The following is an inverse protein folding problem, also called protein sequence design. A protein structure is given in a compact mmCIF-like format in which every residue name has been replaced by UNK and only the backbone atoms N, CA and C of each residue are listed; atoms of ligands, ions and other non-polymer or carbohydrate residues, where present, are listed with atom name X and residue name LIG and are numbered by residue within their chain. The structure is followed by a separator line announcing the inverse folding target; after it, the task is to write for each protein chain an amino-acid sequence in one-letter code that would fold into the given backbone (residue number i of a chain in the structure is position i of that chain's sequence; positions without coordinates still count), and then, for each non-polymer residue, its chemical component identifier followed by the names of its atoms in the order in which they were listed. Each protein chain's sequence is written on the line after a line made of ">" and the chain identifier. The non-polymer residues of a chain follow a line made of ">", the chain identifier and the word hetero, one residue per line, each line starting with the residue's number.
data_IF_725928320955
#
_entry.id   IF_725928320955
#
_cell.length_a   1.000
_cell.length_b   1.000
_cell.length_c   1.000
_cell.angle_alpha   90.00
_cell.angle_beta   90.00
_cell.angle_gamma   90.00
#
_symmetry.space_group_name_H-M   'P 1'
#
loop_
_entity.id
_entity.type
_entity.pdbx_description
1 polymer ?
#
# COMPACT_ATOMS: atom_id res chain seq x y z
N UNK A 1 -4.78 32.64 -8.94
CA UNK A 1 -5.38 31.92 -7.96
C UNK A 1 -5.48 30.59 -8.02
N UNK A 2 -6.42 29.86 -9.08
CA UNK A 2 -6.76 28.74 -9.48
C UNK A 2 -5.88 28.08 -9.79
N UNK A 3 -4.92 28.61 -10.25
CA UNK A 3 -3.73 27.66 -11.19
C UNK A 3 -2.43 26.78 -9.75
N UNK A 4 -2.19 28.09 -8.69
CA UNK A 4 -1.47 27.02 -7.57
C UNK A 4 -2.76 26.51 -6.87
N UNK A 5 -4.07 26.45 -6.61
CA UNK A 5 -4.53 25.41 -5.94
C UNK A 5 -5.07 24.21 -6.50
N UNK A 6 -5.16 24.36 -7.64
CA UNK A 6 -4.97 23.22 -9.02
C UNK A 6 -3.90 22.36 -8.56
N UNK A 7 -2.59 22.84 -8.62
CA UNK A 7 -1.21 22.00 -8.42
C UNK A 7 -0.55 21.62 -6.87
N UNK A 8 -1.30 22.69 -6.38
CA UNK A 8 -1.47 21.92 -4.50
C UNK A 8 -2.41 20.45 -4.34
N UNK A 9 -3.37 20.67 -4.84
CA UNK A 9 -4.45 19.53 -5.08
C UNK A 9 -3.77 18.40 -5.28
N UNK A 10 -2.89 18.51 -6.68
CA UNK A 10 -2.52 17.80 -7.19
C UNK A 10 -1.24 16.91 -6.54
N UNK A 11 -0.40 17.69 -5.90
CA UNK A 11 0.76 17.28 -5.21
C UNK A 11 0.33 16.22 -4.00
N UNK A 12 -0.82 17.02 -3.65
CA UNK A 12 -1.32 16.29 -2.17
C UNK A 12 -1.97 14.63 -2.56
N UNK A 13 -2.68 14.82 -3.68
CA UNK A 13 -2.64 13.47 -4.22
C UNK A 13 -1.28 12.64 -4.60
N UNK A 14 -0.57 13.05 -5.13
CA UNK A 14 0.73 12.11 -5.38
C UNK A 14 1.16 11.77 -4.04
N UNK A 15 1.58 12.81 -3.01
CA UNK A 15 1.77 12.74 -1.46
C UNK A 15 0.93 11.39 -1.25
N UNK A 16 -0.12 11.88 -1.35
CA UNK A 16 -0.97 10.71 -0.73
C UNK A 16 -0.84 9.09 -1.46
N UNK A 17 -0.60 8.84 -2.72
CA UNK A 17 0.02 7.58 -2.99
C UNK A 17 1.05 7.57 -2.40
N UNK A 18 2.09 8.12 -2.28
CA UNK A 18 3.38 7.42 -1.61
C UNK A 18 3.05 6.96 0.03
N UNK A 19 2.48 8.17 0.59
CA UNK A 19 2.16 7.05 1.78
C UNK A 19 1.12 5.90 2.02
N UNK A 20 0.37 5.57 0.90
CA UNK A 20 -0.62 4.26 0.65
C UNK A 20 0.68 3.41 0.19
N UNK A 21 1.52 3.55 -0.36
CA UNK A 21 2.77 2.77 -1.11
C UNK A 21 3.59 2.45 0.20
N UNK A 22 3.84 2.90 0.87
CA UNK A 22 4.66 3.45 2.31
C UNK A 22 3.87 2.09 3.14
N UNK A 23 2.83 2.54 3.52
CA UNK A 23 1.94 1.08 3.97
C UNK A 23 1.93 0.17 3.76
N UNK A 24 1.49 -0.07 2.32
CA UNK A 24 1.92 -1.18 1.72
C UNK A 24 2.76 -1.87 1.78
N UNK A 25 4.05 -1.37 2.00
CA UNK A 25 5.09 -2.32 2.68
C UNK A 25 5.04 -3.62 3.51
N UNK A 26 3.88 -3.12 4.92
CA UNK A 26 3.78 -4.06 5.93
C UNK A 26 2.63 -4.81 5.44
N UNK A 27 3.25 -6.21 5.71
CA UNK A 27 2.17 -7.35 5.98
C UNK A 27 0.82 -6.89 6.63
N UNK A 28 -0.38 -7.40 6.01
CA UNK A 28 -1.45 -7.43 6.83
C UNK A 28 -2.07 -5.96 6.71
N UNK A 29 -1.55 -5.14 7.20
CA UNK A 29 -2.33 -3.80 7.27
C UNK A 29 -3.16 -3.03 6.13
N UNK A 30 -2.71 -3.80 5.01
CA UNK A 30 -3.84 -2.78 3.75
C UNK A 30 -4.28 -3.55 3.06
N UNK A 31 -5.33 -5.18 3.81
CA UNK A 31 -6.82 -5.89 3.40
C UNK A 31 -7.64 -5.13 3.86
N UNK A 32 -7.93 -4.48 5.14
CA UNK A 32 -8.77 -3.86 5.41
C UNK A 32 -8.52 -2.33 5.24
N UNK A 33 -7.70 -1.75 5.18
CA UNK A 33 -6.77 -0.68 4.81
C UNK A 33 -7.25 -0.38 2.96
N UNK A 34 -7.18 -1.27 2.28
CA UNK A 34 -7.57 -1.36 0.33
C UNK A 34 -8.96 -0.88 0.82
N UNK A 35 -9.94 -1.29 1.62
CA UNK A 35 -11.55 -1.35 1.55
C UNK A 35 -11.31 0.36 1.93
N UNK A 36 -10.95 1.00 2.48
CA UNK A 36 -11.10 1.78 3.11
C UNK A 36 -9.84 3.64 2.12
N UNK A 37 -9.17 2.88 1.33
CA UNK A 37 -9.04 3.41 0.41
C UNK A 37 -9.17 3.33 -1.06
N UNK A 38 -10.35 2.29 -1.14
CA UNK A 38 -10.90 2.60 -2.15
C UNK A 38 -12.10 3.60 -2.18
N UNK A 39 -12.63 3.56 -0.53
CA UNK A 39 -14.05 4.65 -0.50
C UNK A 39 -13.42 5.87 -0.09
N UNK A 40 -12.06 6.04 0.07
CA UNK A 40 -11.45 7.70 -0.09
C UNK A 40 -11.19 8.21 -1.01
N UNK A 41 -10.01 7.10 -2.24
CA UNK A 41 -10.07 7.44 -3.39
C UNK A 41 -11.35 7.92 -4.09
N UNK A 42 -12.25 7.02 -4.11
CA UNK A 42 -13.58 7.00 -4.95
C UNK A 42 -14.68 8.59 -4.42
N UNK A 43 -14.36 8.92 -3.03
CA UNK A 43 -14.45 10.10 -2.50
C UNK A 43 -13.67 11.48 -3.38
N UNK A 44 -12.25 11.38 -3.27
CA UNK A 44 -11.33 12.35 -3.55
C UNK A 44 -11.50 12.42 -4.79
N UNK A 45 -11.94 11.29 -5.91
CA UNK A 45 -12.13 11.42 -7.23
C UNK A 45 -13.40 12.21 -7.60
N UNK A 46 -14.42 12.13 -6.92
CA UNK A 46 -15.66 12.48 -6.99
C UNK A 46 -15.62 14.13 -6.56
N UNK A 47 -14.98 14.12 -5.68
CA UNK A 47 -14.74 15.97 -4.87
C UNK A 47 -14.14 16.78 -6.13
N UNK A 48 -12.70 15.68 -6.43
CA UNK A 48 -11.92 16.23 -8.14
C UNK A 48 -12.84 16.65 -8.95
N UNK A 49 -13.83 15.87 -9.70
CA UNK A 49 -14.63 15.80 -10.54
C UNK A 49 -15.68 16.94 -10.36
N UNK A 50 -16.23 17.02 -8.83
CA UNK A 50 -17.10 18.24 -8.86
C UNK A 50 -16.04 19.37 -9.05
N UNK A 51 -14.86 19.62 -8.23
CA UNK A 51 -14.49 21.04 -8.47
C UNK A 51 -14.05 21.14 -9.74
N UNK A 52 -14.05 20.56 -10.74
CA UNK A 52 -13.58 20.29 -11.75
C UNK A 52 -14.63 20.85 -12.73
N UNK A 53 -15.77 20.20 -12.59
CA UNK A 53 -17.33 20.85 -13.26
C UNK A 53 -17.38 22.43 -12.65
N UNK A 54 -17.53 22.61 -11.29
CA UNK A 54 -17.96 23.84 -11.51
C UNK A 54 -16.71 25.12 -11.87
N UNK A 55 -15.36 24.34 -11.82
CA UNK A 55 -14.39 25.37 -12.59
C UNK A 55 -14.99 25.79 -13.96
N UNK A 56 -15.40 24.72 -14.59
CA UNK A 56 -15.27 24.60 -16.05
C UNK A 56 -16.79 25.52 -15.94
N UNK A 57 -17.96 25.59 -15.41
CA UNK A 57 -18.88 26.59 -15.01
C UNK A 57 -18.37 27.94 -15.06
N UNK A 58 -17.66 28.31 -13.88
CA UNK A 58 -16.95 29.58 -13.22
C UNK A 58 -16.57 29.91 -14.63
N UNK A 59 -15.54 29.39 -15.14
CA UNK A 59 -14.96 29.79 -16.30
C UNK A 59 -15.43 30.03 -17.36
N UNK A 60 -16.68 29.18 -17.74
CA UNK A 60 -17.58 29.92 -18.97
C UNK A 60 -18.42 30.69 -18.36
N UNK A 61 -19.06 30.98 -17.32
CA UNK A 61 -19.63 31.89 -16.48
C UNK A 61 -18.81 33.59 -16.98
N UNK A 62 -17.45 33.43 -16.53
CA UNK A 62 -16.48 34.60 -16.63
C UNK A 62 -16.18 34.95 -18.16
N UNK A 63 -16.28 33.91 -18.83
CA UNK A 63 -16.03 34.06 -20.78
C UNK A 63 -16.96 34.50 -21.20
N UNK A 64 -17.94 34.38 -21.17
CA UNK A 64 -19.35 34.89 -21.17
C UNK A 64 -19.78 36.96 -20.38
N UNK A 65 -19.19 36.25 -19.30
CA UNK A 65 -19.13 38.06 -18.74
C UNK A 65 -18.35 38.88 -19.11
N UNK A 66 -16.57 38.21 -19.62
CA UNK A 66 -15.80 39.10 -20.40
C UNK A 66 -15.90 38.83 -21.99
N UNK A 67 -16.40 38.49 -22.73
CA UNK A 67 -16.85 38.51 -23.95
C UNK A 67 -17.46 40.05 -24.22
N UNK A 68 -18.41 40.12 -23.40
CA UNK A 68 -19.09 41.42 -23.26
C UNK A 68 -18.09 42.63 -23.15
N UNK A 69 -17.37 42.64 -21.84
CA UNK A 69 -16.25 43.60 -21.78
C UNK A 69 -14.82 43.96 -22.37
N UNK A 70 -14.94 42.97 -23.48
CA UNK A 70 -13.14 42.56 -24.34
C UNK A 70 -13.43 42.78 -25.58
N UNK A 71 -13.66 44.04 -25.76
CA UNK A 71 -14.11 44.23 -27.66
C UNK A 71 -12.90 45.37 -27.50
N UNK A 72 -11.17 45.16 -26.87
CA UNK A 72 -10.17 46.42 -26.49
C UNK A 72 -9.55 45.37 -25.23
N UNK A 73 -7.98 45.25 -26.01
CA UNK A 73 -6.87 44.81 -25.31
C UNK A 73 -6.42 43.79 -25.62
N UNK A 74 -5.13 43.40 -26.80
CA UNK A 74 -4.32 42.68 -26.58
C UNK A 74 -3.45 42.34 -25.44
N UNK A 75 -3.23 41.87 -24.39
CA UNK A 75 -2.62 41.82 -23.94
C UNK A 75 -2.11 39.94 -23.96
N UNK A 76 -0.31 39.82 -24.07
CA UNK A 76 0.36 38.94 -23.83
C UNK A 76 -0.03 37.74 -22.58
N UNK A 77 -0.21 36.84 -23.29
CA UNK A 77 -0.93 35.33 -22.66
C UNK A 77 0.36 35.07 -21.79
N UNK A 78 -0.12 35.21 -20.66
CA UNK A 78 0.80 34.26 -19.30
C UNK A 78 1.47 32.97 -19.69
N UNK A 79 2.20 33.28 -19.98
CA UNK A 79 2.95 31.35 -20.31
C UNK A 79 2.25 30.55 -19.41
N UNK A 80 1.31 29.25 -19.75
CA UNK A 80 0.92 28.70 -18.72
C UNK A 80 1.71 27.52 -18.66
N UNK A 81 1.71 27.03 -17.17
CA UNK A 81 2.69 26.64 -16.85
C UNK A 81 1.86 25.10 -16.84
N UNK A 82 2.44 23.93 -17.37
CA UNK A 82 2.22 22.74 -18.04
C UNK A 82 1.40 21.75 -17.13
N UNK A 83 0.08 22.26 -16.66
CA UNK A 83 -0.73 22.05 -15.59
C UNK A 83 -1.64 20.35 -16.45
N UNK A 84 -1.82 20.69 -17.41
CA UNK A 84 -1.59 19.48 -18.44
C UNK A 84 -1.04 18.21 -17.99
N UNK A 85 0.59 18.50 -18.41
CA UNK A 85 1.12 17.30 -18.05
C UNK A 85 1.23 17.20 -16.72
N UNK A 86 1.29 17.57 -15.65
CA UNK A 86 1.09 17.84 -14.46
C UNK A 86 -0.24 16.46 -13.95
N UNK A 87 -1.16 17.25 -14.30
CA UNK A 87 -2.56 16.53 -14.53
C UNK A 87 -2.56 14.51 -14.76
N UNK A 88 -1.94 14.69 -15.68
CA UNK A 88 -1.66 13.50 -17.01
C UNK A 88 -0.31 12.04 -15.85
N UNK A 89 0.89 13.13 -15.73
CA UNK A 89 1.23 12.51 -14.37
C UNK A 89 1.12 11.88 -13.13
N UNK A 90 0.23 13.00 -12.66
CA UNK A 90 -0.49 12.50 -11.67
C UNK A 90 -1.34 11.39 -11.81
N UNK A 91 -2.37 11.68 -13.04
CA UNK A 91 -3.33 10.18 -12.99
C UNK A 91 -2.27 9.30 -13.61
N UNK A 92 -1.17 8.60 -13.92
CA UNK A 92 -0.05 7.68 -14.27
C UNK A 92 -0.34 7.59 -12.80
N UNK A 93 0.58 8.07 -12.18
CA UNK A 93 1.03 7.60 -10.98
C UNK A 93 -0.18 7.01 -9.65
N UNK A 94 -1.21 7.58 -10.03
CA UNK A 94 -2.73 7.15 -8.97
C UNK A 94 -3.02 6.00 -9.50
N UNK A 95 -3.30 5.53 -10.65
CA UNK A 95 -3.55 3.80 -11.31
C UNK A 95 -2.43 2.75 -11.74
N UNK A 96 -0.99 3.46 -11.53
CA UNK A 96 0.46 2.81 -10.90
C UNK A 96 0.29 2.36 -9.60
N UNK A 97 -0.49 3.24 -8.68
CA UNK A 97 -0.26 2.93 -7.14
C UNK A 97 -1.09 1.67 -6.64
N UNK A 98 -2.02 2.22 -7.74
CA UNK A 98 -3.71 1.41 -7.24
C UNK A 98 -2.92 -0.28 -7.64
N UNK A 99 -2.12 -0.11 -8.91
CA UNK A 99 -1.73 -1.74 -9.84
C UNK A 99 -0.68 -2.07 -8.69
N UNK A 100 0.17 -1.56 -8.07
CA UNK A 100 1.53 -1.89 -7.22
C UNK A 100 0.70 -2.28 -6.01
N UNK A 101 -0.45 -2.27 -5.23
CA UNK A 101 -0.72 -2.10 -3.89
C UNK A 101 -2.05 -3.66 -4.69
N UNK A 102 -2.34 -3.67 -5.59
CA UNK A 102 -3.57 -4.68 -5.93
C UNK A 102 -2.75 -6.30 -6.01
N UNK A 103 -1.17 -5.54 -6.40
CA UNK A 103 -0.63 -6.94 -6.89
C UNK A 103 0.46 -6.73 -6.00
N UNK A 104 0.86 -6.11 -4.53
CA UNK A 104 1.80 -6.46 -3.13
C UNK A 104 3.02 -5.90 -3.68
N UNK A 105 3.28 -5.55 -4.81
CA UNK A 105 4.92 -4.83 -5.40
C UNK A 105 5.28 -4.20 -4.05
N UNK A 106 5.30 -2.98 -3.16
CA UNK A 106 5.61 -2.84 -2.32
C UNK A 106 6.16 -3.63 -1.38
N UNK A 107 5.30 -4.46 -0.82
CA UNK A 107 5.37 -5.66 0.36
C UNK A 107 6.74 -6.85 -0.39
N UNK A 108 6.63 -7.20 -2.09
CA UNK A 108 7.35 -7.66 -2.85
C UNK A 108 9.19 -7.59 -2.44
N UNK A 109 9.10 -6.21 -2.81
CA UNK A 109 10.08 -5.17 -3.19
C UNK A 109 11.03 -5.36 -1.65
N UNK A 110 10.05 -4.53 -0.81
CA UNK A 110 10.61 -4.66 0.34
C UNK A 110 10.91 -5.74 1.34
N UNK A 111 10.35 -7.00 0.54
CA UNK A 111 10.74 -8.77 1.57
C UNK A 111 11.84 -9.35 0.53
N UNK A 112 12.13 -9.02 -0.58
CA UNK A 112 13.15 -8.86 -1.58
C UNK A 112 14.56 -8.50 -1.29
N UNK A 113 14.34 -6.70 -0.80
CA UNK A 113 15.47 -6.77 0.15
C UNK A 113 15.85 -7.18 1.60
N UNK A 114 15.11 -7.79 2.24
CA UNK A 114 15.47 -8.15 3.31
C UNK A 114 15.25 -9.56 3.47
N UNK A 115 14.94 -10.49 2.35
CA UNK A 115 14.95 -11.94 1.95
C UNK A 115 16.28 -12.43 2.60
N UNK A 116 17.88 -11.80 2.28
CA UNK A 116 19.27 -12.57 2.78
C UNK A 116 19.09 -12.39 4.59
N UNK A 117 18.26 -11.67 5.06
CA UNK A 117 18.47 -11.43 6.18
C UNK A 117 17.92 -12.79 7.01
N UNK A 118 16.35 -12.84 6.44
CA UNK A 118 15.71 -13.90 6.73
C UNK A 118 16.11 -15.32 6.48
N UNK A 119 16.90 -15.53 4.99
CA UNK A 119 17.49 -16.69 4.81
C UNK A 119 18.31 -16.83 5.60
N UNK A 120 19.42 -15.62 6.34
CA UNK A 120 20.30 -15.82 7.34
C UNK A 120 20.12 -16.78 8.40
N UNK A 121 18.66 -16.54 8.74
CA UNK A 121 17.78 -17.20 10.25
C UNK A 121 17.72 -18.47 9.60
N UNK A 122 17.20 -18.59 8.93
CA UNK A 122 16.66 -20.13 8.40
C UNK A 122 17.72 -21.31 8.64
N UNK A 123 19.04 -20.92 8.62
CA UNK A 123 20.00 -21.54 9.23
C UNK A 123 19.86 -22.62 10.54
N UNK A 124 19.76 -21.19 11.01
CA UNK A 124 19.56 -21.26 12.36
C UNK A 124 18.50 -21.46 13.01
N UNK A 125 17.94 -22.36 12.46
CA UNK A 125 16.50 -22.68 12.65
C UNK A 125 16.43 -24.01 13.54
N UNK A 126 15.78 -23.91 14.89
CA UNK A 126 15.01 -25.10 15.76
C UNK A 126 15.11 -26.02 15.06
N UNK A 127 15.20 -27.11 14.60
CA UNK A 127 14.45 -28.57 14.27
C UNK A 127 13.82 -28.65 15.69
N UNK A 128 12.50 -28.82 15.21
CA UNK A 128 11.31 -29.39 16.33
C UNK A 128 10.66 -30.44 16.25
N UNK A 129 10.89 -32.04 17.17
CA UNK A 129 9.97 -32.65 17.05
C UNK A 129 8.40 -32.18 17.37
N UNK A 130 7.61 -31.22 18.20
CA UNK A 130 6.57 -31.17 18.83
C UNK A 130 6.34 -29.86 17.47
N UNK A 131 4.83 -30.48 17.05
CA UNK A 131 4.02 -29.66 16.10
C UNK A 131 4.56 -28.53 15.79
N UNK A 132 4.54 -27.68 16.79
CA UNK A 132 4.78 -26.49 16.45
C UNK A 132 5.35 -25.60 17.76
N UNK A 133 6.84 -25.09 17.78
CA UNK A 133 7.65 -24.52 18.77
C UNK A 133 7.69 -22.73 18.60
N UNK A 134 6.74 -22.14 19.03
CA UNK A 134 7.34 -20.19 19.19
C UNK A 134 8.22 -20.20 20.02
N UNK A 135 9.14 -19.13 19.76
CA UNK A 135 10.46 -18.99 19.72
C UNK A 135 9.82 -17.33 20.15
N UNK A 136 10.22 -16.57 20.77
CA UNK A 136 10.50 -15.03 21.26
C UNK A 136 11.51 -14.96 20.41
N UNK A 137 12.02 -14.02 19.53
CA UNK A 137 13.03 -13.30 18.81
C UNK A 137 13.56 -11.98 18.64
N UNK A 138 11.85 -11.20 18.66
CA UNK A 138 12.07 -9.77 19.17
C UNK A 138 13.81 -8.74 18.33
N UNK A 139 13.68 -9.53 17.44
CA UNK A 139 14.92 -8.83 16.27
C UNK A 139 14.31 -8.13 14.65
N UNK A 140 15.21 -7.20 14.47
CA UNK A 140 15.05 -6.76 12.85
C UNK A 140 15.55 -7.30 12.23
N UNK A 141 14.98 -7.97 11.45
CA UNK A 141 15.25 -8.58 9.82
C UNK A 141 14.46 -7.78 8.58
N UNK A 142 16.35 -6.88 8.37
CA UNK A 142 16.17 -6.05 7.35
C UNK A 142 14.91 -4.55 7.57
N UNK A 143 13.88 -4.69 6.73
CA UNK A 143 13.07 -3.69 6.57
C UNK A 143 12.19 -4.38 8.34
N UNK A 144 11.99 -5.29 8.55
CA UNK A 144 10.82 -5.93 9.06
C UNK A 144 11.71 -6.10 10.60
N UNK A 145 10.73 -5.58 11.64
CA UNK A 145 10.81 -6.29 13.18
C UNK A 145 9.86 -7.71 13.13
N UNK A 146 10.84 -8.35 13.55
CA UNK A 146 10.30 -10.03 14.01
C UNK A 146 10.18 -9.87 15.33
N UNK A 147 8.77 -10.71 15.87
CA UNK A 147 8.60 -11.04 17.30
C UNK A 147 9.09 -12.36 17.78
N UNK A 148 8.20 -12.51 16.84
CA UNK A 148 8.17 -14.21 17.21
C UNK A 148 8.93 -15.38 15.51
N UNK A 149 9.63 -16.43 16.51
CA UNK A 149 9.66 -17.25 14.86
C UNK A 149 8.86 -18.91 15.59
N UNK A 150 9.02 -19.42 14.51
CA UNK A 150 8.39 -21.02 14.73
C UNK A 150 8.78 -22.00 13.36
N UNK A 151 8.89 -22.95 14.03
CA UNK A 151 9.32 -23.91 12.72
C UNK A 151 8.59 -25.43 13.69
N UNK A 152 7.67 -25.75 12.00
CA UNK A 152 7.34 -27.09 12.33
C UNK A 152 8.48 -28.27 12.05
N UNK A 153 8.15 -29.93 12.10
CA UNK A 153 8.85 -30.99 11.96
C UNK A 153 8.79 -31.15 10.60
N UNK A 154 8.18 -30.36 9.45
CA UNK A 154 8.09 -30.28 7.94
C UNK A 154 9.26 -29.23 7.39
N UNK A 155 9.55 -28.40 8.11
CA UNK A 155 11.24 -27.39 7.84
C UNK A 155 10.21 -26.72 7.21
N UNK A 156 8.65 -26.34 7.72
CA UNK A 156 8.25 -24.85 7.17
C UNK A 156 8.95 -23.72 8.59
N UNK A 157 8.85 -22.84 8.38
CA UNK A 157 9.17 -21.77 8.97
C UNK A 157 8.68 -20.32 8.93
N UNK A 158 7.88 -19.73 10.06
CA UNK A 158 7.12 -18.73 10.45
C UNK A 158 7.65 -17.80 10.88
N UNK A 159 7.65 -16.36 10.68
CA UNK A 159 8.45 -15.12 10.90
C UNK A 159 6.88 -14.24 10.92
N UNK A 160 6.81 -13.80 11.90
CA UNK A 160 6.05 -12.89 12.90
C UNK A 160 6.60 -11.67 12.64
N UNK A 161 5.70 -10.75 11.90
CA UNK A 161 6.39 -9.54 12.14
C UNK A 161 5.17 -8.52 13.42
N UNK A 162 3.88 -8.87 13.37
CA UNK A 162 3.35 -8.36 14.26
C UNK A 162 1.67 -8.09 13.94
N UNK A 163 0.57 -8.12 14.76
CA UNK A 163 -0.54 -8.02 14.50
C UNK A 163 -1.38 -7.29 14.05
N UNK A 164 -2.18 -7.92 13.15
CA UNK A 164 -3.07 -7.06 12.08
C UNK A 164 -4.62 -6.71 12.47
N UNK A 165 -5.16 -5.53 12.07
CA UNK A 165 -6.60 -4.85 12.63
C UNK A 165 -7.46 -5.10 14.08
N UNK A 166 -8.55 -4.69 14.26
CA UNK A 166 -9.25 -4.86 15.55
C UNK A 166 -8.98 -6.11 15.52
N UNK A 167 -8.69 -7.70 15.57
CA UNK A 167 -8.76 -8.93 15.29
C UNK A 167 -7.59 -9.90 15.97
N UNK A 168 -7.01 -8.72 15.96
CA UNK A 168 -5.56 -9.45 16.63
C UNK A 168 -5.18 -10.18 15.60
N UNK A 169 -4.61 -10.17 14.92
CA UNK A 169 -4.30 -12.03 13.67
C UNK A 169 -3.14 -11.53 13.42
N UNK A 170 -2.49 -12.59 13.91
CA UNK A 170 -0.88 -12.40 13.23
C UNK A 170 -0.69 -12.89 11.61
N UNK A 171 0.67 -12.24 11.63
CA UNK A 171 0.88 -12.47 10.05
C UNK A 171 2.54 -12.23 10.17
N UNK A 172 2.92 -12.49 8.86
CA UNK A 172 4.43 -12.45 8.35
C UNK A 172 4.72 -13.48 7.23
N UNK A 173 5.86 -13.51 7.34
CA UNK A 173 6.36 -14.13 6.35
C UNK A 173 6.63 -15.67 6.34
N UNK A 174 6.18 -16.41 5.94
CA UNK A 174 6.59 -18.27 6.07
C UNK A 174 7.66 -18.49 5.36
N UNK A 175 8.40 -19.82 5.01
CA UNK A 175 9.32 -20.46 4.09
C UNK A 175 8.42 -21.65 4.09
N UNK A 176 8.13 -21.99 2.96
CA UNK A 176 7.74 -23.06 2.28
C UNK A 176 6.37 -23.53 3.73
N UNK A 177 5.58 -22.87 3.80
CA UNK A 177 4.51 -23.18 4.72
C UNK A 177 3.50 -24.50 4.22
N UNK A 178 3.52 -25.45 5.00
CA UNK A 178 2.36 -26.52 5.16
C UNK A 178 1.22 -26.27 4.80
N UNK A 179 0.36 -27.39 4.55
CA UNK A 179 -1.26 -27.57 4.88
C UNK A 179 -1.47 -28.05 6.01
N UNK A 180 -0.80 -27.98 7.06
CA UNK A 180 -1.01 -28.57 8.33
C UNK A 180 -1.23 -27.82 9.18
N UNK A 181 -1.21 -26.38 9.01
CA UNK A 181 -1.66 -25.15 9.92
C UNK A 181 -0.56 -24.17 10.00
N UNK A 182 -0.35 -23.09 10.71
CA UNK A 182 -0.29 -22.44 11.56
C UNK A 182 0.55 -22.30 12.13
N UNK A 183 1.56 -21.91 13.54
CA UNK A 183 1.81 -22.08 14.80
C UNK A 183 1.13 -20.91 15.45
N UNK A 184 0.60 -20.15 14.82
CA UNK A 184 0.46 -18.73 15.29
C UNK A 184 -1.41 -19.15 15.49
N UNK A 185 -2.12 -20.00 15.16
CA UNK A 185 -3.73 -20.18 15.22
C UNK A 185 -4.08 -21.14 14.76
N UNK A 186 -5.38 -21.69 14.78
CA UNK A 186 -6.17 -22.59 14.58
C UNK A 186 -7.30 -22.86 13.69
N UNK A 187 -7.89 -21.81 13.59
CA UNK A 187 -8.70 -21.85 12.30
C UNK A 187 -8.82 -21.39 10.68
N UNK A 188 -7.88 -20.39 10.92
CA UNK A 188 -7.90 -20.08 9.39
C UNK A 188 -6.34 -19.73 9.11
N UNK A 189 -6.05 -20.15 7.74
CA UNK A 189 -4.60 -20.07 7.17
C UNK A 189 -4.99 -19.06 6.14
N UNK A 190 -3.93 -17.74 5.94
CA UNK A 190 -4.19 -17.49 4.41
C UNK A 190 -2.51 -17.12 3.95
N UNK A 191 -2.52 -17.63 2.89
CA UNK A 191 -0.99 -17.82 2.38
C UNK A 191 -1.15 -17.29 1.00
N UNK A 192 -0.15 -15.97 0.65
CA UNK A 192 -0.11 -15.50 -0.46
C UNK A 192 1.49 -15.59 -0.92
N UNK A 193 1.95 -15.95 -2.14
CA UNK A 193 3.05 -15.97 -2.67
C UNK A 193 3.47 -14.79 -2.57
N UNK A 194 5.29 -14.47 -1.91
CA UNK A 194 5.86 -13.37 -2.24
C UNK A 194 7.05 -13.58 -2.77
N UNK A 195 7.80 -14.62 -2.30
CA UNK A 195 9.00 -14.48 -3.77
C UNK A 195 8.61 -16.58 -3.97
N UNK A 196 9.62 -17.12 -4.36
CA UNK A 196 9.37 -18.61 -5.14
C UNK A 196 9.13 -19.50 -3.72
N UNK A 197 9.93 -19.58 -2.50
CA UNK A 197 9.32 -20.51 -1.43
C UNK A 197 9.08 -19.56 -0.52
N UNK A 198 8.51 -18.17 -0.77
CA UNK A 198 8.53 -17.62 0.73
C UNK A 198 6.71 -17.06 0.26
N UNK A 199 6.15 -16.74 1.53
CA UNK A 199 4.76 -16.83 1.77
C UNK A 199 4.52 -15.94 2.31
N UNK A 200 3.26 -14.92 1.97
CA UNK A 200 2.76 -13.80 2.95
C UNK A 200 1.65 -14.60 4.07
N UNK A 201 1.84 -15.38 5.17
CA UNK A 201 0.97 -15.50 6.08
C UNK A 201 0.55 -14.61 7.01
N UNK A 202 -1.39 -15.05 6.77
CA UNK A 202 -2.12 -14.22 8.30
C UNK A 202 -3.00 -15.93 8.88
N UNK A 203 -2.81 -15.40 10.22
CA UNK A 203 -3.47 -16.64 10.98
C UNK A 203 -4.76 -15.86 11.86
N UNK A 204 -6.13 -16.74 11.98
CA UNK A 204 -7.25 -16.56 12.33
C UNK A 204 -7.13 -16.12 13.94
N UNK A 205 -7.29 -15.40 14.75
CA UNK A 205 -7.28 -15.37 16.20
C UNK A 205 -8.65 -15.74 16.96
N UNK A 206 -9.16 -16.99 16.23
CA UNK A 206 -10.34 -17.42 16.76
C UNK A 206 -10.50 -18.76 17.59
N UNK A 207 -9.94 -18.37 18.70
CA UNK A 207 -9.89 -19.35 19.93
C UNK A 207 -11.55 -19.60 20.37
#
# INVERSE_FOLDING_TARGET
>A
MMRLSGLIALLGLDLYCLVLLWCGVWPGRLGEAMFWTIILGMLALAVAVFFSVVGVIVWGWRAVTRSRRRARTIVPKPRAYPLKRVAIATAIFVVFTYVALSHHWPMRVAFGLSKPAFTARLADAPVTDQNFSEFPLNERLGVYYVTYYAADSGGSVYFQTGFHGFWAAPHGFAYQPNDQGSPFGHTGHFFAPVAKDWYLFRASHDW
#
